data_IF_873663138328
#
_entry.id   IF_873663138328
#
_cell.length_a   1.000
_cell.length_b   1.000
_cell.length_c   1.000
_cell.angle_alpha   90.00
_cell.angle_beta   90.00
_cell.angle_gamma   90.00
#
_symmetry.space_group_name_H-M   'P 1'
#
loop_
_entity.id
_entity.type
_entity.pdbx_description
1 polymer ?
#
# COMPACT_ATOMS: atom_id res chain seq x y z
N UNK A 1 11.60 -9.83 -89.19
CA UNK A 1 9.69 -9.80 -88.55
C UNK A 1 9.89 -10.50 -87.13
N UNK A 2 9.87 -10.68 -86.02
CA UNK A 2 10.11 -11.48 -85.09
C UNK A 2 8.95 -10.78 -83.74
N UNK A 3 7.74 -11.12 -83.95
CA UNK A 3 6.44 -10.81 -82.87
C UNK A 3 7.28 -11.82 -81.91
N UNK A 4 7.09 -10.36 -80.37
CA UNK A 4 7.25 -10.94 -79.09
C UNK A 4 5.96 -10.82 -78.64
N UNK A 5 5.71 -11.71 -77.77
CA UNK A 5 4.71 -12.06 -77.00
C UNK A 5 5.21 -11.85 -75.86
N UNK A 6 4.03 -10.71 -74.71
CA UNK A 6 4.06 -10.55 -73.69
C UNK A 6 3.28 -10.95 -72.59
N UNK A 7 3.70 -11.56 -72.10
CA UNK A 7 3.30 -12.64 -70.91
C UNK A 7 2.94 -12.00 -69.60
N UNK A 8 1.74 -11.38 -69.15
CA UNK A 8 0.85 -10.70 -67.93
C UNK A 8 0.76 -12.14 -67.04
N UNK A 9 1.85 -11.91 -66.06
CA UNK A 9 1.74 -12.63 -64.41
C UNK A 9 1.00 -11.53 -63.87
N UNK A 10 -0.11 -12.43 -63.71
CA UNK A 10 -1.45 -12.03 -62.59
C UNK A 10 -0.60 -12.93 -60.77
N UNK A 11 -0.47 -11.78 -60.14
CA UNK A 11 -0.21 -12.16 -58.74
C UNK A 11 -1.20 -12.58 -58.02
N UNK A 12 -2.04 -13.16 -57.89
CA UNK A 12 -3.28 -13.76 -56.54
C UNK A 12 -2.39 -13.51 -55.47
N UNK A 13 -2.68 -12.33 -54.30
CA UNK A 13 -2.49 -12.14 -52.94
C UNK A 13 -3.71 -12.88 -52.19
N UNK A 14 -3.08 -14.13 -51.66
CA UNK A 14 -4.44 -14.46 -50.40
C UNK A 14 -4.21 -13.75 -49.07
N UNK A 15 -4.83 -13.17 -48.92
CA UNK A 15 -4.98 -12.32 -47.59
C UNK A 15 -5.46 -13.83 -46.62
N UNK A 16 -4.58 -14.26 -45.84
CA UNK A 16 -5.23 -14.87 -44.62
C UNK A 16 -5.51 -14.12 -43.38
N UNK A 17 -6.89 -14.09 -43.31
CA UNK A 17 -7.28 -13.86 -42.27
C UNK A 17 -7.24 -14.66 -41.08
N UNK A 18 -5.91 -14.04 -40.00
CA UNK A 18 -5.86 -14.35 -38.78
C UNK A 18 -6.62 -14.62 -37.61
N UNK A 19 -7.44 -15.46 -37.16
CA UNK A 19 -8.63 -15.11 -36.67
C UNK A 19 -8.14 -15.29 -35.08
N UNK A 20 -7.94 -13.89 -34.68
CA UNK A 20 -7.69 -13.74 -33.11
C UNK A 20 -8.43 -14.94 -32.20
N UNK A 21 -8.33 -15.65 -31.21
CA UNK A 21 -8.41 -16.73 -30.47
C UNK A 21 -8.51 -15.89 -29.76
N UNK A 22 -10.41 -15.74 -29.11
CA UNK A 22 -10.59 -14.79 -27.96
C UNK A 22 -10.23 -16.06 -27.12
N UNK A 23 -9.92 -15.27 -25.96
CA UNK A 23 -9.86 -15.91 -25.00
C UNK A 23 -11.13 -15.79 -23.97
N UNK A 24 -11.36 -17.20 -23.51
CA UNK A 24 -12.74 -16.81 -22.97
C UNK A 24 -12.54 -15.88 -21.65
N UNK A 25 -13.28 -14.64 -21.47
CA UNK A 25 -13.86 -13.85 -20.51
C UNK A 25 -14.34 -14.78 -19.53
N UNK A 26 -13.81 -14.91 -18.68
CA UNK A 26 -14.16 -15.46 -17.21
C UNK A 26 -15.57 -14.97 -16.94
N UNK A 27 -17.01 -15.75 -16.58
CA UNK A 27 -18.56 -14.79 -16.52
C UNK A 27 -18.42 -13.90 -15.92
N UNK A 28 -18.54 -12.72 -16.11
CA UNK A 28 -18.99 -11.22 -15.21
C UNK A 28 -19.67 -11.64 -14.00
N UNK A 29 -20.73 -12.50 -13.94
CA UNK A 29 -21.69 -13.19 -12.81
C UNK A 29 -20.63 -13.93 -11.68
N UNK A 30 -20.32 -14.43 -11.91
CA UNK A 30 -18.74 -14.88 -10.95
C UNK A 30 -18.27 -14.13 -10.19
N UNK A 31 -17.71 -13.11 -10.67
CA UNK A 31 -17.32 -11.87 -10.36
C UNK A 31 -18.14 -10.73 -9.55
N UNK A 32 -19.26 -10.32 -9.81
CA UNK A 32 -20.22 -9.98 -9.18
C UNK A 32 -20.71 -10.18 -7.85
N UNK A 33 -20.75 -11.59 -7.71
CA UNK A 33 -21.12 -12.35 -6.57
C UNK A 33 -20.10 -12.74 -5.27
N UNK A 34 -18.74 -13.00 -5.74
CA UNK A 34 -17.52 -12.53 -5.08
C UNK A 34 -17.40 -11.19 -4.45
N UNK A 35 -17.57 -10.21 -5.07
CA UNK A 35 -18.01 -8.89 -5.05
C UNK A 35 -18.98 -8.44 -3.32
N UNK A 36 -20.14 -9.29 -3.94
CA UNK A 36 -21.27 -8.97 -2.98
C UNK A 36 -20.84 -9.86 -1.85
N UNK A 37 -20.01 -11.13 -1.56
CA UNK A 37 -19.86 -11.59 -0.54
C UNK A 37 -18.85 -11.10 0.38
N UNK A 38 -17.92 -10.27 -0.59
CA UNK A 38 -16.59 -9.46 0.10
C UNK A 38 -17.47 -8.28 1.21
N UNK A 39 -17.73 -7.61 1.05
CA UNK A 39 -18.74 -6.36 1.55
C UNK A 39 -20.18 -6.61 2.30
N UNK A 40 -20.72 -6.44 3.48
CA UNK A 40 -21.49 -6.97 4.04
C UNK A 40 -22.02 -5.84 4.40
N UNK A 41 -23.50 -5.68 4.63
CA UNK A 41 -24.04 -4.48 5.49
C UNK A 41 -23.44 -3.85 7.12
N UNK A 42 -23.29 -5.48 7.90
CA UNK A 42 -22.22 -5.11 8.93
C UNK A 42 -21.21 -4.48 8.57
N UNK A 43 -20.56 -4.90 7.50
CA UNK A 43 -19.01 -4.54 7.79
C UNK A 43 -19.34 -2.59 7.06
N UNK A 44 -20.42 -2.44 6.69
CA UNK A 44 -20.60 -1.19 6.11
C UNK A 44 -21.10 -0.56 7.79
N UNK A 45 -21.52 -0.92 8.24
CA UNK A 45 -22.04 -0.39 10.05
C UNK A 45 -20.70 0.52 10.43
N UNK A 46 -19.33 -0.75 10.58
CA UNK A 46 -18.94 -1.08 11.05
C UNK A 46 -17.16 0.43 10.56
N UNK A 47 -17.17 0.27 9.26
CA UNK A 47 -16.56 1.05 8.85
C UNK A 47 -17.45 2.44 8.81
N UNK A 48 -18.47 2.52 9.06
CA UNK A 48 -19.33 4.46 8.55
C UNK A 48 -18.99 4.24 10.21
N UNK A 49 -19.19 4.02 11.35
CA UNK A 49 -18.88 3.79 12.32
C UNK A 49 -17.12 4.32 12.94
N UNK A 50 -16.63 3.94 12.82
CA UNK A 50 -15.35 3.70 12.27
C UNK A 50 -14.52 5.15 11.76
N UNK A 51 -15.28 5.15 10.74
CA UNK A 51 -14.77 6.80 9.76
C UNK A 51 -15.10 7.72 10.58
N UNK A 52 -16.25 7.77 11.22
CA UNK A 52 -17.34 9.13 12.07
C UNK A 52 -16.32 9.19 13.21
N UNK A 53 -15.53 7.95 14.12
CA UNK A 53 -14.86 7.89 15.18
C UNK A 53 -13.57 9.16 14.62
N UNK A 54 -12.85 8.52 13.74
CA UNK A 54 -11.40 9.11 13.01
C UNK A 54 -11.48 10.62 12.86
N UNK A 55 -12.92 10.53 11.94
CA UNK A 55 -12.86 11.93 11.85
C UNK A 55 -13.24 12.92 13.08
N UNK A 56 -13.67 12.57 14.12
CA UNK A 56 -13.54 13.37 15.36
C UNK A 56 -12.14 13.66 15.89
N UNK A 57 -11.64 12.62 15.86
CA UNK A 57 -10.30 12.56 16.05
C UNK A 57 -8.90 13.65 15.84
N UNK A 58 -9.37 13.90 15.21
CA UNK A 58 -8.82 15.09 14.19
C UNK A 58 -8.40 16.50 14.80
N UNK A 59 -7.21 16.76 15.12
CA UNK A 59 -6.70 18.06 15.69
C UNK A 59 -7.31 19.31 14.86
N UNK A 60 -6.84 20.56 15.36
CA UNK A 60 -6.99 22.08 14.62
C UNK A 60 -6.26 22.04 14.11
N UNK A 61 -4.95 21.46 13.68
CA UNK A 61 -4.07 21.77 13.21
C UNK A 61 -4.35 20.45 11.72
N UNK A 62 -5.09 19.73 12.05
CA UNK A 62 -5.21 19.11 10.57
C UNK A 62 -4.40 17.67 10.91
N UNK A 63 -4.03 17.25 11.91
CA UNK A 63 -3.24 16.15 12.51
C UNK A 63 -4.25 15.20 13.09
N UNK A 64 -3.28 13.69 12.95
CA UNK A 64 -3.81 12.82 14.25
C UNK A 64 -2.72 12.75 15.14
N UNK A 65 -2.77 12.34 16.66
CA UNK A 65 -1.98 11.99 17.78
C UNK A 65 -1.63 10.25 17.90
N UNK A 66 -1.00 9.80 18.07
CA UNK A 66 -0.46 8.69 18.08
C UNK A 66 0.02 8.39 20.00
N UNK A 67 -0.79 8.67 21.20
CA UNK A 67 -0.07 8.11 22.11
C UNK A 67 0.89 8.90 22.59
N UNK A 68 2.19 7.91 22.85
CA UNK A 68 3.59 8.72 23.16
C UNK A 68 4.08 9.32 21.96
N UNK A 69 3.73 9.21 20.44
CA UNK A 69 3.94 9.25 19.71
C UNK A 69 3.71 10.92 19.09
N UNK A 70 3.03 11.76 20.01
CA UNK A 70 2.60 12.93 19.54
C UNK A 70 2.06 13.06 18.45
N UNK A 71 1.83 14.49 17.59
CA UNK A 71 1.51 15.02 16.45
C UNK A 71 2.76 13.94 15.12
N UNK A 72 1.95 13.39 14.49
CA UNK A 72 2.71 12.19 13.70
C UNK A 72 2.43 12.35 12.28
N UNK A 73 3.42 12.59 11.60
CA UNK A 73 3.18 12.77 10.25
C UNK A 73 2.48 11.57 9.56
N UNK A 74 2.74 10.20 9.87
CA UNK A 74 2.40 8.59 9.85
C UNK A 74 1.17 8.19 9.86
N UNK A 75 0.68 8.91 11.64
CA UNK A 75 -0.52 8.48 11.75
C UNK A 75 -1.98 9.40 11.05
N UNK A 76 -1.38 10.69 10.43
CA UNK A 76 -2.05 11.76 10.06
C UNK A 76 -2.79 10.64 8.68
N UNK A 77 -0.97 10.75 7.93
CA UNK A 77 -1.34 9.96 6.43
C UNK A 77 -2.22 8.82 6.49
N UNK A 78 -1.92 8.04 7.62
CA UNK A 78 -2.81 6.25 7.66
C UNK A 78 -4.51 6.62 7.79
N UNK A 79 -4.71 7.96 8.67
CA UNK A 79 -6.36 8.52 8.68
C UNK A 79 -6.70 8.91 7.35
N UNK A 80 -5.76 10.06 7.22
CA UNK A 80 -6.48 10.22 5.43
C UNK A 80 -6.23 9.36 4.44
N UNK A 81 -5.46 8.38 4.45
CA UNK A 81 -5.79 6.98 3.71
C UNK A 81 -6.86 6.24 4.38
N UNK A 82 -6.97 6.50 5.29
CA UNK A 82 -8.60 5.47 6.03
C UNK A 82 -9.58 6.29 5.37
N UNK A 83 -9.86 7.54 5.34
CA UNK A 83 -10.63 8.61 4.62
C UNK A 83 -10.94 8.52 3.25
N UNK A 84 -9.56 7.89 2.67
CA UNK A 84 -9.81 8.50 1.00
C UNK A 84 -9.99 7.01 0.59
N UNK A 85 -9.85 5.69 1.48
CA UNK A 85 -10.35 4.46 0.89
C UNK A 85 -12.01 4.14 1.13
N UNK A 86 -12.37 4.85 1.32
CA UNK A 86 -14.40 4.94 1.21
C UNK A 86 -14.38 5.84 -0.04
N UNK A 87 -13.75 6.23 -0.47
CA UNK A 87 -13.86 7.17 -2.18
C UNK A 87 -13.47 8.56 -1.87
N UNK A 88 -13.40 8.94 -0.55
CA UNK A 88 -13.03 10.75 -0.96
C UNK A 88 -11.95 10.66 -1.24
N UNK A 89 -11.97 12.52 -1.93
CA UNK A 89 -10.77 12.64 -1.74
C UNK A 89 -10.50 13.86 -1.49
N UNK A 90 -9.60 14.87 -1.54
CA UNK A 90 -8.97 16.01 -1.03
C UNK A 90 -10.27 17.02 -1.49
N UNK A 91 -10.67 16.89 -2.56
CA UNK A 91 -11.81 17.76 -3.40
C UNK A 91 -12.98 16.99 -3.17
N UNK A 92 -13.68 16.29 -3.15
CA UNK A 92 -15.05 15.43 -3.02
C UNK A 92 -14.68 14.91 -2.06
N UNK A 93 -16.14 14.16 -1.54
CA UNK A 93 -16.90 13.47 -0.72
C UNK A 93 -16.81 13.88 0.70
N UNK A 94 -17.57 13.34 1.52
CA UNK A 94 -18.49 14.04 3.17
C UNK A 94 -17.01 14.18 4.10
N UNK A 95 -15.66 13.38 4.01
CA UNK A 95 -14.44 13.57 4.61
C UNK A 95 -13.43 14.44 3.78
N UNK A 96 -13.83 15.46 3.04
CA UNK A 96 -12.74 16.07 2.07
C UNK A 96 -12.16 17.12 2.20
N UNK A 97 -12.57 17.68 3.59
CA UNK A 97 -12.36 18.45 4.37
C UNK A 97 -11.20 17.99 5.53
N UNK A 98 -11.38 16.98 6.24
CA UNK A 98 -10.65 16.29 6.99
C UNK A 98 -8.80 15.93 6.41
N UNK A 99 -9.40 15.52 4.78
CA UNK A 99 -7.99 15.09 4.49
C UNK A 99 -7.11 16.26 3.72
N UNK A 100 -8.09 17.35 3.32
CA UNK A 100 -7.61 18.46 2.96
C UNK A 100 -6.81 19.00 4.18
N UNK A 101 -7.21 19.24 5.48
CA UNK A 101 -6.29 19.53 6.99
C UNK A 101 -5.52 18.88 7.28
N UNK A 102 -5.57 17.65 7.08
CA UNK A 102 -4.28 16.39 6.91
C UNK A 102 -3.44 16.26 5.95
N UNK A 103 -3.68 16.45 4.78
CA UNK A 103 -2.57 16.98 3.64
C UNK A 103 -1.89 18.27 3.95
N UNK A 104 -2.82 19.21 4.09
CA UNK A 104 -1.93 20.87 4.62
C UNK A 104 -1.08 20.51 5.40
N UNK A 105 -1.25 19.59 6.85
CA UNK A 105 -0.19 19.17 7.81
C UNK A 105 0.84 18.38 7.51
N UNK A 106 0.78 17.18 6.65
CA UNK A 106 1.72 16.54 5.90
C UNK A 106 2.40 17.59 5.06
N UNK A 107 2.34 18.69 4.49
CA UNK A 107 2.96 19.77 3.24
C UNK A 107 3.81 20.75 4.50
N UNK A 108 3.09 21.13 5.43
CA UNK A 108 4.07 22.05 6.44
C UNK A 108 4.94 21.41 7.14
N UNK A 109 4.94 19.87 7.07
CA UNK A 109 5.73 19.73 7.34
C UNK A 109 6.93 18.71 6.52
N UNK A 110 6.98 19.29 5.01
CA UNK A 110 7.66 19.05 4.37
C UNK A 110 8.93 19.87 4.49
N UNK A 111 10.18 19.45 4.88
CA UNK A 111 11.46 20.06 4.60
C UNK A 111 12.46 20.51 3.21
N UNK A 112 13.03 21.68 2.89
CA UNK A 112 13.47 21.82 1.41
C UNK A 112 14.42 20.69 1.33
N UNK A 113 15.11 19.57 2.21
CA UNK A 113 15.76 18.50 2.15
C UNK A 113 15.02 16.90 0.97
N UNK A 114 13.37 17.39 1.40
CA UNK A 114 12.48 16.47 1.34
C UNK A 114 11.91 15.63 1.98
N UNK A 115 12.23 15.60 3.47
CA UNK A 115 12.09 15.25 4.65
C UNK A 115 10.88 15.13 4.80
N UNK A 116 10.00 14.42 4.81
CA UNK A 116 8.57 14.56 5.48
C UNK A 116 8.61 14.27 7.02
N UNK A 117 8.83 14.97 8.30
CA UNK A 117 8.79 14.80 9.52
C UNK A 117 8.16 15.50 10.66
N UNK A 118 7.33 14.94 11.70
CA UNK A 118 7.01 15.84 12.77
C UNK A 118 7.81 14.80 13.80
N UNK A 119 6.93 15.21 14.92
CA UNK A 119 7.13 14.48 16.01
C UNK A 119 7.54 12.92 15.67
N UNK A 120 9.06 12.29 15.93
CA UNK A 120 8.97 11.28 15.67
C UNK A 120 10.19 10.82 16.39
N UNK A 121 9.70 9.77 17.58
CA UNK A 121 10.62 8.90 18.54
C UNK A 121 10.63 7.85 18.21
N UNK A 122 11.23 7.32 16.91
CA UNK A 122 12.15 6.37 16.46
C UNK A 122 12.39 6.59 15.01
N UNK A 123 12.94 8.07 14.77
CA UNK A 123 13.67 8.42 13.57
C UNK A 123 12.18 8.53 12.54
N UNK A 124 12.32 9.23 11.35
CA UNK A 124 11.66 9.90 10.55
C UNK A 124 11.17 8.82 9.61
N UNK A 125 11.73 8.13 9.55
CA UNK A 125 11.68 7.00 7.89
C UNK A 125 10.28 6.23 7.99
N UNK A 126 9.75 6.07 8.92
CA UNK A 126 8.43 5.51 8.73
C UNK A 126 7.88 6.56 8.43
N UNK A 127 7.21 7.63 9.32
CA UNK A 127 6.86 8.58 8.67
C UNK A 127 6.66 9.51 7.63
N UNK A 128 8.30 9.48 7.05
CA UNK A 128 7.90 10.02 5.80
C UNK A 128 7.60 8.85 4.53
N UNK A 129 8.11 7.52 4.79
CA UNK A 129 7.37 6.43 3.93
C UNK A 129 5.50 6.46 3.50
N UNK A 130 4.81 6.62 5.33
CA UNK A 130 3.77 6.58 4.84
C UNK A 130 2.71 8.03 4.57
N UNK A 131 3.76 8.77 4.73
CA UNK A 131 3.80 10.44 4.16
C UNK A 131 3.86 10.59 2.62
N UNK A 132 4.74 9.87 2.13
CA UNK A 132 5.38 10.02 0.39
C UNK A 132 4.17 8.94 -0.15
N UNK A 133 3.64 7.73 0.67
CA UNK A 133 2.55 7.15 0.06
C UNK A 133 1.47 8.17 0.01
N UNK A 134 0.62 8.64 1.06
CA UNK A 134 -0.31 9.60 1.28
C UNK A 134 -0.28 11.02 0.41
N UNK A 135 0.73 11.31 -0.10
CA UNK A 135 0.76 12.59 -1.18
C UNK A 135 1.00 11.93 -2.37
N UNK A 136 1.29 10.33 -2.79
CA UNK A 136 1.60 10.13 -4.13
C UNK A 136 -0.03 9.55 -4.34
N UNK A 137 -1.37 9.09 -3.57
CA UNK A 137 -2.44 8.72 -3.96
C UNK A 137 -3.21 10.15 -3.91
N UNK A 138 -2.72 10.82 -3.47
CA UNK A 138 -3.73 12.48 -3.13
C UNK A 138 -3.79 12.85 -4.03
N UNK A 139 -2.00 12.90 -4.98
CA UNK A 139 -2.28 13.49 -6.01
C UNK A 139 -2.51 12.75 -6.74
N UNK A 140 -2.01 11.69 -7.16
CA UNK A 140 -3.06 10.64 -8.20
C UNK A 140 -4.50 10.64 -8.65
N UNK A 141 -5.52 10.78 -7.53
CA UNK A 141 -7.01 10.85 -7.36
C UNK A 141 -6.90 12.73 -7.15
N UNK A 142 -6.25 13.83 -7.58
CA UNK A 142 -6.87 14.25 -7.01
C UNK A 142 -6.37 15.56 -8.77
N UNK A 143 -5.70 14.75 -9.87
CA UNK A 143 -5.50 14.85 -10.84
C UNK A 143 -6.52 15.91 -11.90
N UNK A 144 -6.19 17.09 -12.06
CA UNK A 144 -7.99 17.59 -12.42
C UNK A 144 -8.80 18.20 -11.71
N UNK A 145 -8.46 18.50 -10.38
CA UNK A 145 -9.37 19.16 -9.71
C UNK A 145 -8.75 20.70 -9.20
N UNK A 146 -9.66 21.64 -9.07
CA UNK A 146 -9.56 23.22 -9.17
C UNK A 146 -8.26 24.09 -8.45
N UNK A 147 -7.41 23.08 -7.75
CA UNK A 147 -6.59 23.83 -6.65
C UNK A 147 -5.40 23.77 -7.13
N UNK A 148 -5.16 24.70 -8.11
CA UNK A 148 -3.47 24.40 -9.08
C UNK A 148 -2.16 24.77 -8.23
N UNK A 149 -2.52 25.85 -7.06
CA UNK A 149 -1.45 25.99 -6.22
C UNK A 149 -1.14 24.81 -5.37
N UNK A 150 -2.61 23.97 -4.26
CA UNK A 150 -2.17 23.07 -3.63
C UNK A 150 -1.43 21.92 -4.45
N UNK A 151 -2.17 21.53 -5.83
CA UNK A 151 -1.56 20.09 -6.96
C UNK A 151 0.08 20.30 -7.01
N UNK A 152 0.10 21.95 -7.04
CA UNK A 152 1.95 22.49 -7.41
C UNK A 152 2.35 22.02 -6.35
N UNK A 153 2.40 22.45 -5.07
CA UNK A 153 3.13 22.33 -3.86
C UNK A 153 2.94 20.69 -3.24
N UNK A 154 1.71 20.32 -3.64
CA UNK A 154 2.18 18.59 -3.69
C UNK A 154 2.92 17.82 -4.36
N UNK A 155 2.89 18.20 -5.40
CA UNK A 155 3.79 17.89 -7.10
C UNK A 155 5.17 17.93 -6.30
N UNK A 156 5.84 19.30 -5.65
CA UNK A 156 7.28 19.57 -5.50
C UNK A 156 7.32 18.80 -4.12
N UNK A 157 6.91 18.38 -3.38
CA UNK A 157 6.85 18.08 -2.08
C UNK A 157 7.08 16.42 -2.02
N UNK A 158 6.18 15.76 -3.26
CA UNK A 158 6.10 14.63 -4.00
C UNK A 158 7.50 14.12 -4.55
N UNK A 159 8.08 15.14 -5.01
CA UNK A 159 8.86 14.42 -5.88
C UNK A 159 10.50 15.14 -4.97
N UNK A 160 10.32 15.79 -4.17
CA UNK A 160 11.46 15.80 -3.13
C UNK A 160 11.40 14.47 -2.63
N UNK A 161 10.61 13.94 -2.00
CA UNK A 161 10.30 13.68 -0.77
C UNK A 161 10.53 11.80 -1.60
N UNK A 162 10.44 11.70 -2.82
CA UNK A 162 10.86 10.20 -3.95
C UNK A 162 12.48 10.63 -3.92
N UNK A 163 13.15 11.94 -4.03
CA UNK A 163 14.58 11.93 -4.13
C UNK A 163 15.51 12.02 -3.26
N UNK A 164 14.63 11.89 -1.79
CA UNK A 164 15.35 11.72 -0.55
C UNK A 164 15.36 10.23 -0.32
N UNK A 165 14.26 9.63 -0.42
CA UNK A 165 14.06 7.99 -0.26
C UNK A 165 15.13 7.49 -1.29
N UNK A 166 15.16 8.06 -2.64
CA UNK A 166 16.40 7.28 -3.66
C UNK A 166 17.68 7.50 -2.88
N UNK A 167 18.34 8.47 -2.51
CA UNK A 167 19.43 8.75 -2.01
C UNK A 167 19.87 8.47 -0.41
N UNK A 168 19.09 8.58 -0.06
CA UNK A 168 18.95 7.43 1.25
C UNK A 168 19.15 6.33 1.48
N UNK A 169 18.74 5.06 0.66
CA UNK A 169 19.02 3.52 0.16
C UNK A 169 20.47 3.47 0.61
N UNK A 170 20.55 2.49 1.38
CA UNK A 170 21.86 2.03 1.42
C UNK A 170 22.53 0.86 0.40
N UNK A 171 23.96 0.55 0.93
CA UNK A 171 24.61 -0.60 -0.21
C UNK A 171 24.00 -1.71 -0.11
N UNK A 172 23.13 -2.26 0.96
CA UNK A 172 22.37 -3.33 0.69
C UNK A 172 21.05 -3.48 -0.08
N UNK A 173 20.42 -2.19 0.20
CA UNK A 173 19.36 -2.11 -0.89
C UNK A 173 18.29 -1.48 0.20
N UNK A 174 18.42 -0.97 1.69
CA UNK A 174 17.49 -1.36 2.13
C UNK A 174 17.49 0.44 2.54
N UNK A 175 16.65 0.46 3.46
CA UNK A 175 16.60 1.61 4.62
C UNK A 175 16.33 1.32 6.03
N UNK A 176 16.25 2.25 6.86
CA UNK A 176 16.40 1.99 8.17
C UNK A 176 15.75 3.27 9.06
N UNK A 177 15.72 3.82 10.08
CA UNK A 177 14.65 4.82 11.29
C UNK A 177 15.45 6.27 10.51
N UNK A 178 16.48 6.52 10.26
CA UNK A 178 16.88 7.96 9.78
C UNK A 178 17.34 7.91 8.46
N UNK A 179 17.25 9.37 7.82
CA UNK A 179 17.26 9.12 5.76
C UNK A 179 19.66 9.62 6.05
N UNK A 180 19.78 8.38 6.45
CA UNK A 180 21.39 7.70 6.30
C UNK A 180 21.71 6.56 5.52
N UNK A 181 22.34 6.67 4.46
CA UNK A 181 22.67 4.65 3.97
C UNK A 181 23.75 4.42 5.02
N UNK A 182 23.20 4.07 5.88
CA UNK A 182 24.38 2.92 7.05
C UNK A 182 24.16 1.76 6.74
N UNK A 183 22.66 1.84 7.04
CA UNK A 183 21.48 0.40 7.27
C UNK A 183 20.31 0.06 6.98
N UNK A 184 19.54 -1.13 7.15
CA UNK A 184 18.08 -1.16 6.73
C UNK A 184 18.02 -2.55 7.63
N UNK A 185 16.56 -2.25 7.51
CA UNK A 185 15.54 -3.51 8.03
C UNK A 185 14.35 -3.51 6.71
N UNK A 186 13.68 -4.76 7.03
CA UNK A 186 12.77 -5.35 6.24
C UNK A 186 11.36 -3.97 6.32
N UNK A 187 10.96 -3.55 7.78
CA UNK A 187 10.11 -2.71 8.37
C UNK A 187 10.28 -1.60 7.86
N UNK A 188 10.81 -1.04 7.72
CA UNK A 188 11.16 0.57 7.03
C UNK A 188 11.00 0.35 5.94
N UNK A 189 12.02 -0.49 5.37
CA UNK A 189 12.05 -0.85 3.81
C UNK A 189 10.56 -0.49 3.14
N UNK A 190 10.25 -1.68 3.41
CA UNK A 190 8.18 -2.06 2.73
C UNK A 190 7.93 -0.50 2.82
N UNK A 191 7.92 0.54 3.90
CA UNK A 191 6.91 1.85 3.72
C UNK A 191 8.08 2.54 2.44
N UNK A 192 9.27 2.33 2.41
CA UNK A 192 9.74 3.46 1.16
C UNK A 192 9.65 2.60 -0.48
N UNK A 193 9.38 1.26 -0.23
CA UNK A 193 8.91 0.54 -1.53
C UNK A 193 7.18 0.96 -1.68
N UNK A 194 6.59 1.03 -1.20
CA UNK A 194 5.40 1.74 -1.43
C UNK A 194 5.23 2.92 -1.97
N UNK A 195 5.89 3.95 -0.46
CA UNK A 195 5.58 5.15 -1.44
C UNK A 195 6.33 5.33 -2.83
N UNK A 196 7.46 4.54 -3.15
CA UNK A 196 8.05 4.88 -3.91
C UNK A 196 7.31 4.23 -5.23
N UNK A 197 6.18 3.09 -4.90
CA UNK A 197 5.13 2.45 -6.09
C UNK A 197 4.25 3.31 -6.48
N UNK A 198 3.61 4.24 -5.05
CA UNK A 198 2.89 5.52 -5.20
C UNK A 198 2.71 6.60 -5.85
N UNK A 199 4.31 6.67 -5.33
CA UNK A 199 4.91 7.88 -6.57
C UNK A 199 4.94 8.28 -7.90
N UNK A 200 5.14 6.47 -8.01
CA UNK A 200 4.77 6.26 -9.90
C UNK A 200 3.83 5.62 -10.43
N UNK A 201 2.76 5.47 -9.62
CA UNK A 201 1.40 5.14 -10.09
C UNK A 201 0.67 7.02 -10.28
N UNK A 202 1.36 7.63 -9.46
CA UNK A 202 1.35 9.43 -9.90
C UNK A 202 1.74 9.74 -10.64
N UNK A 203 2.57 9.29 -11.48
CA UNK A 203 3.30 9.89 -12.59
C UNK A 203 5.12 10.31 -12.49
N UNK A 204 5.27 10.18 -10.82
CA UNK A 204 6.61 10.81 -11.07
C UNK A 204 7.38 9.61 -11.24
N UNK A 205 8.53 9.94 -11.63
CA UNK A 205 9.85 9.04 -12.14
C UNK A 205 10.52 8.52 -10.82
N UNK A 206 10.35 7.28 -10.71
CA UNK A 206 11.47 6.29 -9.69
C UNK A 206 12.59 5.56 -10.44
N UNK A 207 13.37 5.86 -10.25
CA UNK A 207 14.82 4.73 -10.39
C UNK A 207 14.85 3.56 -10.44
N UNK A 208 14.72 2.46 -11.70
CA UNK A 208 14.23 1.06 -11.82
C UNK A 208 15.23 0.71 -11.02
N UNK A 209 16.79 1.05 -10.85
CA UNK A 209 17.85 0.39 -10.05
C UNK A 209 17.23 0.34 -8.34
N UNK A 210 16.64 1.68 -8.01
CA UNK A 210 16.71 1.61 -6.41
C UNK A 210 15.47 0.34 -6.12
N UNK A 211 14.49 0.40 -6.68
CA UNK A 211 13.57 -1.10 -6.66
C UNK A 211 14.25 -2.23 -6.97
N UNK A 212 15.35 -1.99 -7.23
CA UNK A 212 15.80 -3.61 -7.79
C UNK A 212 16.79 -4.26 -7.12
N UNK A 213 17.39 -3.36 -6.66
CA UNK A 213 18.20 -3.06 -4.90
C UNK A 213 17.44 -3.65 -3.53
N UNK A 214 16.07 -2.68 -3.61
CA UNK A 214 14.94 -3.26 -2.12
C UNK A 214 15.04 -4.48 -2.44
N UNK A 215 14.05 -5.28 -3.96
CA UNK A 215 13.79 -6.54 -3.95
C UNK A 215 14.86 -7.70 -3.80
N UNK A 216 16.03 -6.79 -4.14
CA UNK A 216 17.50 -8.01 -3.82
C UNK A 216 17.93 -8.02 -2.12
N UNK A 217 17.68 -6.89 -1.30
CA UNK A 217 17.79 -6.64 -0.03
C UNK A 217 16.69 -7.62 0.54
N UNK A 218 15.31 -7.96 0.16
CA UNK A 218 14.06 -8.20 0.45
C UNK A 218 14.46 -9.93 0.52
N UNK A 219 14.86 -10.60 -0.51
CA UNK A 219 15.10 -11.70 -0.99
C UNK A 219 16.52 -12.69 0.21
N UNK A 220 17.19 -11.56 0.25
CA UNK A 220 18.15 -12.67 1.65
C UNK A 220 17.98 -11.74 2.42
N UNK A 221 16.19 -11.38 2.94
CA UNK A 221 16.03 -11.52 4.31
C UNK A 221 15.50 -12.28 4.52
N UNK A 222 15.01 -13.28 3.32
CA UNK A 222 13.76 -14.51 3.63
C UNK A 222 14.81 -15.31 4.52
N UNK A 223 14.25 -16.27 5.53
CA UNK A 223 14.58 -17.35 6.17
C UNK A 223 14.15 -18.94 5.40
N UNK A 224 14.90 -19.95 5.57
CA UNK A 224 14.33 -21.37 4.41
C UNK A 224 13.00 -21.89 5.49
N UNK A 225 12.06 -21.20 6.47
CA UNK A 225 10.57 -21.31 6.82
C UNK A 225 9.88 -20.68 6.52
N UNK A 226 10.57 -19.45 4.74
CA UNK A 226 9.44 -19.04 4.40
C UNK A 226 9.37 -17.19 4.67
N UNK A 227 9.37 -17.29 6.65
CA UNK A 227 9.55 -15.97 6.93
C UNK A 227 10.47 -15.34 6.74
N UNK A 228 10.51 -13.75 7.33
CA UNK A 228 11.95 -12.76 7.13
C UNK A 228 12.46 -12.51 8.21
N UNK A 229 13.51 -12.36 8.00
CA UNK A 229 14.40 -11.70 9.47
C UNK A 229 14.17 -10.33 9.28
N UNK A 230 14.69 -9.76 10.41
CA UNK A 230 14.93 -8.04 10.58
C UNK A 230 15.41 -7.46 9.72
N UNK A 231 16.55 -8.13 9.94
CA UNK A 231 17.89 -7.62 9.12
C UNK A 231 19.16 -8.29 8.06
N UNK A 232 19.84 -8.18 7.62
CA UNK A 232 20.85 -9.26 7.00
C UNK A 232 21.93 -10.30 7.71
N UNK A 233 21.48 -10.03 8.66
CA UNK A 233 22.46 -10.95 9.99
C UNK A 233 21.44 -11.72 10.04
N UNK A 234 21.86 -12.71 11.45
CA UNK A 234 21.18 -14.28 11.80
C UNK A 234 20.12 -13.58 12.66
N UNK A 235 19.15 -14.35 12.51
CA UNK A 235 17.82 -14.04 13.14
C UNK A 235 16.82 -14.78 12.63
N UNK A 236 15.72 -14.51 13.54
CA UNK A 236 14.56 -15.69 13.63
C UNK A 236 13.40 -15.13 12.79
N UNK A 237 12.40 -15.46 12.02
CA UNK A 237 11.27 -15.16 11.19
C UNK A 237 9.83 -14.41 12.16
N UNK A 238 9.66 -13.76 11.95
CA UNK A 238 8.20 -12.63 12.28
C UNK A 238 7.21 -12.71 11.97
N UNK A 239 6.28 -13.02 11.96
CA UNK A 239 4.87 -12.78 10.85
C UNK A 239 4.55 -11.26 10.52
N UNK A 240 4.76 -9.73 11.14
CA UNK A 240 4.43 -8.89 10.83
C UNK A 240 5.21 -8.58 9.76
N UNK A 241 6.79 -8.67 9.97
CA UNK A 241 7.98 -8.08 9.01
C UNK A 241 7.89 -9.27 7.91
N UNK A 242 7.21 -10.61 8.27
CA UNK A 242 7.18 -11.47 7.06
C UNK A 242 6.13 -11.08 5.95
N UNK A 243 5.06 -10.43 6.50
CA UNK A 243 3.70 -9.40 5.58
C UNK A 243 4.22 -8.70 4.73
N UNK A 244 5.16 -7.73 5.81
CA UNK A 244 5.65 -6.79 5.23
C UNK A 244 6.98 -6.82 3.93
N UNK A 245 6.96 -8.16 4.32
CA UNK A 245 8.41 -8.47 3.45
C UNK A 245 7.84 -9.27 2.05
N UNK A 246 6.66 -9.93 2.34
CA UNK A 246 5.68 -10.62 0.99
C UNK A 246 5.11 -9.06 0.13
N UNK A 247 4.92 -8.21 0.64
CA UNK A 247 4.14 -7.04 0.44
C UNK A 247 5.50 -6.23 -0.11
N UNK A 248 6.53 -5.84 -0.33
CA UNK A 248 7.57 -5.48 -0.67
C UNK A 248 7.64 -6.33 -1.93
N UNK A 249 7.82 -7.36 -2.31
CA UNK A 249 7.61 -8.27 -3.64
C UNK A 249 6.86 -7.55 -4.82
N UNK A 250 5.38 -7.95 -4.15
CA UNK A 250 4.61 -6.94 -5.03
C UNK A 250 4.22 -6.14 -5.33
N UNK A 251 4.68 -5.06 -4.50
CA UNK A 251 5.15 -3.68 -4.50
C UNK A 251 5.84 -3.15 -5.61
N UNK A 252 7.44 -3.97 -5.42
CA UNK A 252 7.88 -4.13 -6.37
C UNK A 252 8.36 -4.51 -8.02
N UNK A 253 6.43 -5.21 -7.99
CA UNK A 253 5.91 -5.38 -9.24
C UNK A 253 6.31 -7.14 -9.42
N UNK A 254 6.73 -7.67 -8.70
CA UNK A 254 6.94 -9.12 -8.81
C UNK A 254 5.89 -9.93 -8.15
N UNK A 255 5.13 -10.82 -9.25
CA UNK A 255 3.55 -11.63 -9.05
C UNK A 255 4.40 -13.25 -8.52
N UNK A 256 5.25 -13.33 -9.69
CA UNK A 256 5.42 -14.93 -9.48
C UNK A 256 6.87 -14.69 -9.10
N UNK A 257 7.12 -15.45 -7.90
CA UNK A 257 8.15 -15.66 -7.56
C UNK A 257 8.04 -16.63 -6.02
N UNK A 258 9.31 -17.43 -5.81
CA UNK A 258 9.48 -18.49 -5.33
C UNK A 258 9.18 -17.89 -3.82
N UNK A 259 10.11 -16.50 -3.54
CA UNK A 259 9.96 -15.71 -2.30
C UNK A 259 8.63 -15.92 -1.81
N UNK A 260 7.88 -15.06 -2.92
CA UNK A 260 6.17 -14.89 -2.50
C UNK A 260 5.87 -16.62 -2.33
N UNK A 261 5.78 -17.57 -2.83
CA UNK A 261 5.02 -18.68 -2.47
C UNK A 261 5.08 -19.26 -0.89
N UNK A 262 6.66 -19.09 -0.73
CA UNK A 262 7.02 -19.31 0.67
C UNK A 262 6.79 -18.40 1.77
N UNK A 263 6.76 -17.20 1.42
CA UNK A 263 6.22 -16.15 2.47
C UNK A 263 4.92 -15.79 2.81
N UNK A 264 3.76 -16.49 1.41
CA UNK A 264 2.52 -16.73 1.80
C UNK A 264 1.98 -17.52 2.34
N UNK A 265 3.11 -19.22 2.30
CA UNK A 265 2.84 -20.33 3.06
C UNK A 265 3.17 -20.12 4.38
N UNK A 266 4.10 -19.49 4.56
CA UNK A 266 4.44 -18.88 5.86
C UNK A 266 3.66 -18.47 6.75
N UNK A 267 2.93 -17.05 6.44
CA UNK A 267 1.74 -15.84 6.95
C UNK A 267 0.46 -17.41 6.92
N UNK A 268 0.01 -17.70 6.18
CA UNK A 268 -1.33 -19.12 6.78
C UNK A 268 -0.51 -19.65 8.18
N UNK A 269 0.55 -20.31 7.95
CA UNK A 269 1.25 -21.59 8.88
C UNK A 269 0.94 -20.31 10.76
N UNK A 270 1.34 -19.08 10.22
CA UNK A 270 1.71 -18.45 11.72
C UNK A 270 0.72 -17.50 12.08
N UNK A 271 0.19 -16.70 11.71
CA UNK A 271 -0.83 -15.90 11.61
C UNK A 271 -1.79 -15.34 10.68
N UNK A 272 -2.65 -16.59 10.65
CA UNK A 272 -3.76 -16.60 9.69
C UNK A 272 -4.73 -16.43 10.84
N UNK A 273 -5.78 -15.15 10.51
CA UNK A 273 -6.96 -14.93 11.34
C UNK A 273 -7.68 -15.36 11.88
N UNK A 274 -8.12 -15.30 13.30
CA UNK A 274 -9.34 -15.92 14.07
C UNK A 274 -8.33 -17.05 14.31
N UNK A 275 -7.22 -17.68 14.34
CA UNK A 275 -6.22 -18.50 15.25
C UNK A 275 -5.30 -17.73 16.76
N UNK A 276 -5.38 -18.83 18.03
CA UNK A 276 -4.85 -18.49 18.72
C UNK A 276 -2.98 -18.24 18.97
N UNK A 277 -2.63 -18.67 17.28
CA UNK A 277 -1.00 -18.81 17.20
C UNK A 277 -0.41 -17.24 17.39
N UNK A 278 -0.89 -16.29 16.72
CA UNK A 278 -0.43 -15.49 15.44
C UNK A 278 -0.30 -14.38 17.11
N UNK A 279 1.18 -14.18 16.99
CA UNK A 279 1.48 -13.12 18.60
C UNK A 279 0.69 -11.91 18.18
N UNK A 280 0.17 -11.04 19.30
CA UNK A 280 -0.44 -9.90 19.15
C UNK A 280 0.22 -8.47 18.78
N UNK A 281 1.78 -9.17 19.13
CA UNK A 281 2.51 -7.53 18.70
C UNK A 281 2.74 -7.33 17.62
N UNK A 282 2.81 -6.14 17.34
CA UNK A 282 2.65 -5.49 16.29
C UNK A 282 1.29 -5.50 14.99
N UNK A 283 0.43 -5.88 15.80
CA UNK A 283 -1.18 -6.59 15.37
C UNK A 283 -1.10 -6.04 13.79
N UNK A 284 -1.93 -4.68 14.21
CA UNK A 284 -2.51 -3.74 12.98
C UNK A 284 -1.56 -3.63 11.95
N UNK A 285 0.20 -3.35 12.23
CA UNK A 285 0.93 -3.24 11.45
C UNK A 285 1.06 -4.52 10.80
N UNK A 286 0.77 -5.82 11.12
CA UNK A 286 1.03 -7.02 10.39
C UNK A 286 0.35 -7.56 9.58
N UNK A 287 -1.30 -6.98 9.88
CA UNK A 287 -2.38 -7.28 9.03
C UNK A 287 -2.69 -6.36 8.23
N UNK A 288 -2.13 -5.20 8.21
CA UNK A 288 -2.41 -4.35 7.36
C UNK A 288 -1.21 -4.81 6.02
N UNK A 289 -0.24 -5.40 6.38
CA UNK A 289 0.68 -5.76 4.81
C UNK A 289 0.14 -7.40 4.66
N UNK A 290 -0.22 -8.21 5.44
CA UNK A 290 -0.84 -9.26 5.71
C UNK A 290 -2.44 -9.45 4.48
N UNK A 291 -3.09 -8.56 4.53
CA UNK A 291 -3.91 -8.23 3.96
C UNK A 291 -3.92 -7.84 2.41
N UNK A 292 -2.90 -7.05 2.37
CA UNK A 292 -2.17 -6.60 0.61
C UNK A 292 -1.61 -7.60 0.07
N UNK A 293 -0.98 -8.32 0.95
CA UNK A 293 -0.46 -9.68 0.14
C UNK A 293 -0.99 -11.17 0.00
N UNK A 294 -1.93 -11.19 0.70
CA UNK A 294 -2.59 -11.86 0.34
C UNK A 294 -4.24 -11.39 -0.71
N UNK A 295 -4.65 -10.32 -0.62
CA UNK A 295 -5.29 -9.99 -1.77
C UNK A 295 -4.63 -9.61 -3.22
N UNK A 296 -3.26 -9.16 -2.88
CA UNK A 296 -2.25 -9.20 -4.32
C UNK A 296 -2.17 -10.79 -4.85
N UNK A 297 -1.86 -12.19 -3.85
CA UNK A 297 -1.28 -13.60 -4.08
C UNK A 297 -3.11 -14.34 -4.74
N UNK A 298 -4.19 -13.13 -4.33
CA UNK A 298 -5.48 -13.64 -4.84
C UNK A 298 -5.67 -15.22 -4.85
N UNK A 299 -7.26 -15.82 -5.34
CA UNK A 299 -7.52 -16.60 -5.52
C UNK A 299 -7.92 -17.53 -3.78
N UNK A 300 -7.03 -18.37 -3.75
CA UNK A 300 -7.56 -19.26 -2.24
C UNK A 300 -7.01 -18.68 -0.98
N UNK A 301 -5.62 -18.03 -1.35
CA UNK A 301 -5.13 -17.02 -0.48
C UNK A 301 -6.25 -16.18 0.34
N UNK A 302 -6.52 -15.12 -0.84
CA UNK A 302 -7.58 -14.33 -0.63
C UNK A 302 -8.69 -14.92 0.10
N UNK A 303 -9.68 -16.01 -0.17
CA UNK A 303 -10.79 -16.42 -0.13
C UNK A 303 -10.79 -16.58 1.14
N UNK A 304 -9.14 -17.45 1.96
CA UNK A 304 -9.24 -17.60 3.11
C UNK A 304 -9.00 -16.84 3.83
N UNK A 305 -7.86 -16.09 4.05
CA UNK A 305 -7.50 -14.56 4.44
C UNK A 305 -8.95 -13.09 4.74
N UNK A 306 -9.55 -13.03 3.94
CA UNK A 306 -10.08 -12.14 3.77
C UNK A 306 -11.52 -12.22 4.74
N UNK A 307 -12.26 -13.30 4.71
CA UNK A 307 -13.72 -13.29 5.45
C UNK A 307 -13.00 -13.79 6.92
N UNK A 308 -12.00 -14.08 7.25
CA UNK A 308 -11.44 -13.94 8.65
C UNK A 308 -10.64 -13.22 9.58
N UNK A 309 -10.08 -12.11 8.38
CA UNK A 309 -9.81 -10.91 9.46
C UNK A 309 -10.66 -9.84 9.18
N UNK A 310 -11.59 -9.63 8.83
CA UNK A 310 -13.08 -9.05 8.55
C UNK A 310 -13.57 -9.36 9.69
N UNK A 311 -14.28 -10.97 9.94
CA UNK A 311 -14.87 -11.31 11.43
C UNK A 311 -14.01 -11.19 12.65
N UNK A 312 -12.81 -11.18 12.66
CA UNK A 312 -11.81 -10.66 13.67
C UNK A 312 -12.38 -9.24 13.56
N UNK A 313 -11.60 -8.51 12.95
CA UNK A 313 -11.78 -6.70 13.34
C UNK A 313 -13.59 -6.24 13.69
N UNK A 314 -14.67 -7.12 12.87
CA UNK A 314 -15.73 -6.80 13.41
C UNK A 314 -15.88 -6.95 14.71
N UNK A 315 -15.62 -8.25 15.25
CA UNK A 315 -15.91 -8.64 16.72
C UNK A 315 -14.89 -7.85 17.54
N UNK A 316 -13.81 -7.24 17.23
CA UNK A 316 -12.86 -6.03 17.80
C UNK A 316 -13.05 -4.93 18.03
N UNK A 317 -13.93 -3.88 17.16
CA UNK A 317 -14.45 -3.12 17.23
C UNK A 317 -15.64 -2.38 18.68
N UNK A 318 -14.77 -1.59 19.26
CA UNK A 318 -15.19 -0.76 20.32
C UNK A 318 -16.55 0.07 20.55
N UNK A 319 -17.12 -0.04 21.66
CA UNK A 319 -18.50 1.08 21.18
C UNK A 319 -18.17 2.04 20.60
N UNK A 320 -17.24 2.83 20.79
CA UNK A 320 -16.98 4.15 20.54
C UNK A 320 -16.90 3.95 18.58
N UNK A 321 -16.90 2.88 18.26
CA UNK A 321 -16.12 3.06 17.24
C UNK A 321 -14.58 2.65 16.63
N UNK A 322 -13.59 2.83 17.46
CA UNK A 322 -12.37 2.79 17.53
C UNK A 322 -12.03 1.18 17.65
N UNK A 323 -10.69 1.22 17.31
CA UNK A 323 -9.81 -0.09 18.31
C UNK A 323 -8.65 0.47 18.71
N UNK A 324 -7.89 -0.52 19.77
CA UNK A 324 -6.92 0.17 20.64
C UNK A 324 -5.31 -0.25 20.15
N UNK A 325 -4.74 0.35 19.85
CA UNK A 325 -3.44 -0.13 19.85
C UNK A 325 -2.68 0.59 21.00
N UNK A 326 -2.42 -0.29 22.18
CA UNK A 326 -1.96 0.48 23.71
C UNK A 326 -0.22 1.24 23.38
N UNK A 327 0.43 0.84 22.13
CA UNK A 327 2.01 1.32 21.88
C UNK A 327 1.81 2.93 21.17
N UNK A 328 0.77 2.75 20.47
CA UNK A 328 0.37 3.48 19.52
C UNK A 328 -0.68 4.65 19.85
N UNK A 329 -1.66 3.82 20.00
CA UNK A 329 -3.03 4.35 20.42
C UNK A 329 -4.21 3.90 19.26
N UNK A 330 -5.38 4.55 19.34
CA UNK A 330 -6.32 4.50 18.79
C UNK A 330 -6.74 4.98 17.63
N UNK A 331 -6.19 6.24 17.22
CA UNK A 331 -6.40 6.53 15.82
C UNK A 331 -5.21 6.12 14.54
N UNK A 332 -3.98 5.42 15.46
CA UNK A 332 -3.63 4.48 14.57
C UNK A 332 -4.22 3.07 14.10
N UNK A 333 -5.09 2.47 15.15
CA UNK A 333 -5.30 1.50 14.95
C UNK A 333 -6.63 1.31 14.57
N UNK A 334 -7.67 2.49 14.19
CA UNK A 334 -8.62 2.48 14.12
C UNK A 334 -8.48 2.81 12.12
N UNK A 335 -7.25 3.72 11.88
CA UNK A 335 -7.07 3.84 10.83
C UNK A 335 -6.44 2.42 9.83
N UNK A 336 -5.52 2.08 10.74
CA UNK A 336 -5.57 0.69 9.71
C UNK A 336 -6.10 -0.47 9.91
N UNK A 337 -7.45 -0.48 10.76
CA UNK A 337 -8.40 -1.25 10.62
C UNK A 337 -8.88 -1.22 9.32
N UNK A 338 -9.75 0.59 9.37
CA UNK A 338 -10.53 0.75 8.36
C UNK A 338 -9.61 0.57 6.95
N UNK A 339 -8.00 0.84 6.51
CA UNK A 339 -7.63 0.52 5.17
C UNK A 339 -7.86 -1.18 5.38
N UNK A 340 -7.79 -2.17 5.89
CA UNK A 340 -7.72 -3.27 5.96
C UNK A 340 -9.46 -3.74 5.59
N UNK A 341 -10.52 -3.09 6.44
CA UNK A 341 -11.70 -3.30 5.66
C UNK A 341 -12.14 -3.21 4.76
N UNK A 342 -11.10 -1.82 4.10
CA UNK A 342 -12.02 -0.98 2.95
C UNK A 342 -11.18 -1.66 1.44
N UNK A 343 -10.50 -2.74 1.86
CA UNK A 343 -9.58 -3.52 0.76
C UNK A 343 -10.84 -3.92 -0.65
N UNK A 344 -11.47 -4.64 -0.16
CA UNK A 344 -12.41 -5.09 -1.20
C UNK A 344 -13.01 -3.67 -2.32
N UNK A 345 -12.94 -2.38 -1.39
CA UNK A 345 -13.52 -1.03 -2.36
C UNK A 345 -12.73 -0.56 -3.10
N UNK A 346 -11.27 -0.96 -3.34
CA UNK A 346 -10.52 -0.55 -4.32
C UNK A 346 -10.27 0.81 -4.64
N UNK A 347 -10.55 1.62 -3.74
CA UNK A 347 -10.58 2.75 -4.05
C UNK A 347 -9.50 3.64 -3.76
N UNK A 348 -8.46 3.17 -3.69
CA UNK A 348 -6.91 3.36 -3.36
C UNK A 348 -6.13 2.90 -4.31
N UNK A 349 -5.62 3.55 -5.49
CA UNK A 349 -4.56 3.02 -6.19
C UNK A 349 -3.49 2.29 -6.02
N UNK A 350 -2.96 2.48 -4.79
CA UNK A 350 -1.95 1.54 -4.45
C UNK A 350 -2.36 0.32 -4.21
N UNK A 351 -3.72 -0.40 -4.15
CA UNK A 351 -4.04 -1.26 -3.76
C UNK A 351 -5.02 -2.21 -5.21
N UNK A 352 -4.38 -1.62 -6.41
CA UNK A 352 -4.93 -1.77 -7.70
C UNK A 352 -3.49 -2.71 -8.16
N UNK A 353 -4.21 -4.06 -8.70
CA UNK A 353 -2.94 -4.52 -9.28
C UNK A 353 -2.84 -3.84 -10.53
#
# INVERSE_FOLDING_TARGET
MRRSTLAILTLALHAGLAAAQETPEAPRSAQNNAAQDEITPQLDRVVERALEYLSEQQQSDGSWTGGRFGKNVAITSLACLALMGDGDTPSRGEHAQAIRRGLDFVLENAAENGLIAAEAANGPMYGHGFATLFLGEAYGMTAGGGDTARSARLHEALVKAVRLIERTQNDEGGWRYNPVPYDADVSVTICQVMALRSARNAGIEVKKEVIDKAVDYIRRCQNTDGGFKYQLETGSSAWPRSAAGVASLFYAGIYEDRAIDQGVGYLHRVAAPGTPRASRAHYFYGHYYAVQAMYLAGGDDWGAWWPAIREELIAGQRDDGSWEDRPVGPAYATAMSLIILQMPKRYLPIFQK
#
